data_IF_243610961141
#
_entry.id   IF_243610961141
#
_cell.length_a   1.000
_cell.length_b   1.000
_cell.length_c   1.000
_cell.angle_alpha   90.00
_cell.angle_beta   90.00
_cell.angle_gamma   90.00
#
_symmetry.space_group_name_H-M   'P 1'
#
loop_
_entity.id
_entity.type
_entity.pdbx_description
1 polymer ?
#
# COMPACT_ATOMS: atom_id res chain seq x y z
N UNK A 1 5.46 -6.56 12.82
CA UNK A 1 6.29 -5.91 14.03
C UNK A 1 7.63 -6.71 14.43
N UNK A 2 8.57 -6.73 14.95
CA UNK A 2 9.52 -7.79 15.04
C UNK A 2 10.07 -8.05 17.20
N UNK A 3 10.12 -9.39 17.16
CA UNK A 3 10.33 -9.51 18.50
C UNK A 3 8.85 -9.47 19.44
N UNK A 4 7.82 -8.97 19.12
CA UNK A 4 6.73 -9.14 19.96
C UNK A 4 5.79 -8.51 18.54
N UNK A 5 4.19 -9.33 19.27
CA UNK A 5 3.26 -8.94 17.99
C UNK A 5 2.30 -7.78 19.15
N UNK A 6 2.20 -7.00 18.17
CA UNK A 6 1.03 -5.55 18.67
C UNK A 6 0.03 -6.32 18.21
N UNK A 7 -1.30 -5.75 19.42
CA UNK A 7 -2.62 -6.32 19.30
C UNK A 7 -3.63 -4.83 19.04
N UNK A 8 -3.13 -4.03 19.30
CA UNK A 8 -3.85 -2.66 19.21
C UNK A 8 -2.60 -1.30 18.91
N UNK A 9 -2.95 -0.28 18.14
CA UNK A 9 -2.12 0.66 17.92
C UNK A 9 -1.07 1.14 19.26
N UNK A 10 -1.70 0.80 20.27
CA UNK A 10 -1.12 1.82 21.69
C UNK A 10 0.34 0.97 22.20
N UNK A 11 0.27 -0.28 21.11
CA UNK A 11 1.93 -1.45 21.82
C UNK A 11 2.71 -0.61 20.97
N UNK A 12 2.52 0.25 20.06
CA UNK A 12 3.48 0.96 18.65
C UNK A 12 4.19 2.41 19.75
N UNK A 13 3.28 2.43 20.94
CA UNK A 13 4.55 3.30 21.57
C UNK A 13 5.44 3.52 22.33
N UNK A 14 6.22 4.44 21.76
CA UNK A 14 8.05 4.03 22.12
C UNK A 14 8.78 3.31 21.05
N UNK A 15 8.02 3.31 19.99
CA UNK A 15 8.95 2.28 19.05
C UNK A 15 8.86 2.76 17.64
N UNK A 16 9.85 1.58 16.85
CA UNK A 16 10.33 2.79 15.44
C UNK A 16 9.52 1.81 14.84
N UNK A 17 8.87 2.81 13.60
CA UNK A 17 8.53 2.37 12.53
C UNK A 17 8.98 2.70 11.28
N UNK A 18 9.45 1.88 10.44
CA UNK A 18 10.17 2.43 9.53
C UNK A 18 9.45 2.48 8.03
N UNK A 19 9.02 3.09 7.25
CA UNK A 19 8.46 3.59 5.96
C UNK A 19 9.05 3.53 5.12
N UNK A 20 8.83 3.75 3.55
CA UNK A 20 9.75 3.43 2.52
C UNK A 20 10.02 4.95 1.90
N UNK A 21 9.30 6.14 1.79
CA UNK A 21 9.31 7.22 1.94
C UNK A 21 8.76 8.23 2.56
N UNK A 22 9.03 9.29 2.97
CA UNK A 22 8.50 10.39 3.90
C UNK A 22 7.37 11.41 2.51
N UNK A 23 6.23 11.25 3.17
CA UNK A 23 5.04 12.26 2.48
C UNK A 23 4.70 10.93 0.96
N UNK A 24 5.38 9.72 1.11
CA UNK A 24 4.96 8.86 0.21
C UNK A 24 3.08 8.36 0.90
N UNK A 25 2.64 7.23 0.12
CA UNK A 25 0.80 6.81 0.44
C UNK A 25 1.26 5.86 2.25
N UNK A 26 2.10 5.36 1.99
CA UNK A 26 2.34 4.38 3.31
C UNK A 26 2.81 5.60 4.52
N UNK A 27 3.65 6.45 4.24
CA UNK A 27 3.72 7.35 5.25
C UNK A 27 2.41 8.02 5.54
N UNK A 28 1.60 8.63 4.32
CA UNK A 28 0.40 9.17 4.83
C UNK A 28 -0.82 8.00 5.88
N UNK A 29 -0.70 6.56 5.36
CA UNK A 29 -1.37 5.69 5.82
C UNK A 29 -1.26 5.44 7.31
N UNK A 30 0.08 5.30 7.25
CA UNK A 30 0.81 5.32 8.92
C UNK A 30 0.11 6.65 9.90
N UNK A 31 0.40 7.39 9.77
CA UNK A 31 0.01 8.31 10.09
C UNK A 31 -1.34 9.09 10.64
N UNK A 32 -1.66 8.58 9.19
CA UNK A 32 -3.48 8.72 9.85
C UNK A 32 -3.60 7.53 10.42
N UNK A 33 -3.33 6.40 10.70
CA UNK A 33 -4.22 5.65 11.12
C UNK A 33 -3.71 5.53 12.93
N UNK A 34 -2.26 5.76 12.75
CA UNK A 34 -1.95 6.28 14.40
C UNK A 34 -2.71 7.44 14.77
N UNK A 35 -3.07 8.50 13.91
CA UNK A 35 -3.64 10.00 15.02
C UNK A 35 -5.10 9.12 15.05
N UNK A 36 -6.19 8.19 14.31
CA UNK A 36 -7.47 7.78 14.15
C UNK A 36 -7.40 6.81 15.71
N UNK A 37 -5.85 6.32 15.72
CA UNK A 37 -5.91 5.33 16.92
C UNK A 37 -5.57 5.41 18.10
N UNK A 38 -5.24 7.19 18.38
CA UNK A 38 -5.13 8.26 19.70
C UNK A 38 -3.28 7.83 19.96
N UNK A 39 -2.73 7.93 19.03
CA UNK A 39 -1.02 8.26 18.84
C UNK A 39 -0.42 9.52 18.10
N UNK A 40 0.03 10.37 18.44
CA UNK A 40 0.87 11.40 18.00
C UNK A 40 1.82 10.44 16.92
N UNK A 41 1.62 10.77 15.79
CA UNK A 41 2.95 10.01 14.89
C UNK A 41 4.18 11.09 14.95
N UNK A 42 4.32 12.23 15.56
CA UNK A 42 5.69 12.87 15.57
C UNK A 42 5.97 12.96 17.06
N UNK A 43 5.23 12.24 18.08
CA UNK A 43 5.83 12.34 19.47
C UNK A 43 5.95 10.79 20.07
N UNK A 44 4.86 10.06 19.78
CA UNK A 44 4.11 8.75 20.32
C UNK A 44 5.40 7.13 19.23
N UNK A 45 5.31 7.43 18.19
CA UNK A 45 6.00 6.55 17.56
C UNK A 45 7.52 7.05 16.62
N UNK A 46 8.62 6.29 16.74
CA UNK A 46 9.56 7.34 16.02
C UNK A 46 9.51 6.46 14.62
N UNK A 47 9.01 7.63 13.70
CA UNK A 47 9.11 7.23 12.17
C UNK A 47 10.12 7.57 11.24
N UNK A 48 11.26 5.97 10.82
CA UNK A 48 12.34 6.15 10.08
C UNK A 48 12.09 6.01 8.77
N UNK A 49 12.59 6.75 7.70
CA UNK A 49 12.16 6.68 6.21
C UNK A 49 13.53 6.24 5.91
N UNK A 50 13.53 5.11 5.26
CA UNK A 50 14.62 3.52 4.63
C UNK A 50 13.68 3.11 3.20
N UNK A 51 14.87 3.42 2.18
CA UNK A 51 14.32 2.41 1.14
C UNK A 51 14.53 0.89 1.49
N UNK A 52 12.91 0.09 1.12
CA UNK A 52 12.96 -0.88 1.07
C UNK A 52 14.13 -2.09 1.46
N UNK A 53 14.54 -1.98 0.47
CA UNK A 53 16.06 -2.94 1.03
C UNK A 53 16.64 -2.80 2.57
N UNK A 54 17.15 -1.70 3.01
CA UNK A 54 17.56 -1.63 3.94
C UNK A 54 16.68 -2.02 5.36
N UNK A 55 15.65 -1.05 5.00
CA UNK A 55 14.55 -1.16 5.89
C UNK A 55 14.24 -2.68 6.39
N UNK A 56 14.01 -3.82 5.22
CA UNK A 56 13.92 -5.20 5.30
C UNK A 56 15.25 -5.37 6.07
N UNK A 57 16.67 -5.25 5.54
CA UNK A 57 17.56 -5.47 6.49
C UNK A 57 17.65 -5.52 7.88
N UNK A 58 17.67 -4.15 8.20
CA UNK A 58 17.69 -3.49 9.73
C UNK A 58 16.34 -4.08 10.65
N UNK A 59 14.97 -4.56 10.02
CA UNK A 59 14.11 -5.30 10.85
C UNK A 59 15.09 -6.64 11.12
N UNK A 60 15.21 -7.29 9.50
CA UNK A 60 15.77 -8.56 10.13
C UNK A 60 16.55 -9.01 11.16
N UNK A 61 17.43 -8.23 11.10
CA UNK A 61 18.61 -7.92 12.37
C UNK A 61 18.38 -7.57 13.94
N UNK A 62 16.94 -7.22 14.19
CA UNK A 62 16.64 -6.27 14.84
C UNK A 62 16.46 -5.28 15.60
N UNK A 63 17.13 -4.47 14.44
CA UNK A 63 17.61 -2.87 14.64
C UNK A 63 16.05 -1.83 14.32
N UNK A 64 14.81 -2.67 14.23
CA UNK A 64 13.76 -1.88 14.16
C UNK A 64 12.25 -3.01 14.49
N UNK A 65 11.76 -2.11 15.58
CA UNK A 65 10.46 -2.52 16.22
C UNK A 65 9.83 -3.21 15.06
N UNK A 66 9.24 -2.52 13.65
CA UNK A 66 7.62 -2.52 13.09
C UNK A 66 8.40 -1.91 11.60
N UNK A 67 7.35 -2.16 10.93
CA UNK A 67 7.98 -1.93 9.43
C UNK A 67 6.19 -1.74 8.81
N UNK A 68 6.08 -1.15 7.86
CA UNK A 68 4.80 -1.35 6.88
C UNK A 68 5.58 -1.29 5.21
N UNK A 69 5.24 -2.21 5.22
CA UNK A 69 5.67 -2.81 3.70
C UNK A 69 4.53 -3.67 3.26
N UNK A 70 4.65 -3.25 1.59
CA UNK A 70 3.86 -4.09 0.27
C UNK A 70 3.80 -5.36 0.45
N UNK A 71 3.06 -6.64 0.08
CA UNK A 71 3.51 -7.78 -0.43
C UNK A 71 3.94 -7.75 -2.01
N UNK A 72 4.83 -8.51 -2.28
CA UNK A 72 5.53 -9.80 -1.30
C UNK A 72 6.08 -9.49 -0.51
N UNK A 73 6.62 -8.66 0.11
CA UNK A 73 7.90 -8.47 0.88
C UNK A 73 7.92 -8.46 1.81
N UNK A 74 6.49 -8.93 2.75
CA UNK A 74 5.61 -8.66 4.33
C UNK A 74 5.95 -10.68 4.10
N UNK A 75 5.51 -11.01 2.79
CA UNK A 75 5.51 -12.67 3.14
C UNK A 75 6.98 -13.18 2.91
N UNK A 76 7.90 -11.99 2.17
CA UNK A 76 9.63 -13.17 2.42
C UNK A 76 9.69 -12.95 3.42
N UNK A 77 9.52 -11.35 4.35
CA UNK A 77 10.64 -11.65 5.65
C UNK A 77 9.52 -12.18 6.53
N UNK A 78 8.13 -13.04 6.70
CA UNK A 78 7.76 -13.46 7.78
C UNK A 78 7.95 -15.24 7.36
N UNK A 79 8.50 -15.44 6.08
CA UNK A 79 9.33 -16.68 5.49
C UNK A 79 10.42 -16.89 6.15
N UNK A 80 11.38 -15.68 6.67
CA UNK A 80 12.52 -16.19 6.55
C UNK A 80 12.75 -15.56 8.15
N UNK A 81 12.14 -14.45 8.87
CA UNK A 81 12.11 -14.52 10.40
C UNK A 81 11.36 -14.91 10.93
N UNK A 82 11.56 -15.81 11.84
CA UNK A 82 10.15 -16.34 12.89
C UNK A 82 10.33 -15.53 13.73
N UNK A 83 11.00 -14.50 14.14
CA UNK A 83 10.74 -13.62 15.35
C UNK A 83 9.26 -11.95 14.50
N UNK A 84 9.31 -12.16 13.24
CA UNK A 84 8.50 -11.23 12.67
C UNK A 84 7.33 -11.89 12.91
N UNK A 85 6.18 -10.76 12.93
CA UNK A 85 4.29 -10.90 13.42
C UNK A 85 4.17 -10.23 12.47
N UNK A 86 2.99 -10.43 11.66
CA UNK A 86 2.06 -9.61 10.99
C UNK A 86 1.02 -9.15 12.09
N UNK A 87 1.32 -7.89 12.70
CA UNK A 87 -0.16 -7.11 13.62
C UNK A 87 -0.81 -6.43 12.88
N UNK A 88 -1.10 -6.00 11.73
CA UNK A 88 -2.27 -5.35 11.30
C UNK A 88 -1.86 -5.31 9.93
N UNK A 89 -3.31 -5.41 9.38
CA UNK A 89 -3.47 -5.57 8.00
C UNK A 89 -3.91 -4.17 7.70
N UNK A 90 -3.27 -3.01 6.93
CA UNK A 90 -3.55 -2.01 6.37
C UNK A 90 -5.25 -1.59 5.89
N UNK A 91 -5.40 -2.41 4.44
CA UNK A 91 -6.21 -2.09 4.09
C UNK A 91 -7.77 -2.33 5.30
N UNK A 92 -7.66 -3.36 6.12
CA UNK A 92 -8.40 -3.82 7.43
C UNK A 92 -8.77 -2.57 8.33
N UNK A 93 -7.31 -2.04 8.69
CA UNK A 93 -7.18 -0.78 9.50
C UNK A 93 -8.29 0.32 9.14
N UNK A 94 -8.08 0.50 7.62
CA UNK A 94 -8.56 1.83 6.89
C UNK A 94 -9.96 1.63 7.00
N UNK A 95 -10.60 0.05 6.53
CA UNK A 95 -12.11 -0.48 6.68
C UNK A 95 -12.56 -0.01 8.23
N UNK A 96 -12.30 0.20 9.47
CA UNK A 96 -12.79 -0.20 10.44
C UNK A 96 -12.86 1.29 10.77
N UNK A 97 -12.70 2.70 9.71
CA UNK A 97 -12.90 3.96 9.59
C UNK A 97 -13.64 4.46 8.66
N UNK A 98 -14.16 3.68 7.79
CA UNK A 98 -14.88 3.85 6.58
C UNK A 98 -16.00 2.81 6.41
N UNK A 99 -16.60 2.74 7.06
CA UNK A 99 -18.10 1.75 7.35
C UNK A 99 -17.79 0.51 6.95
N UNK A 100 -16.76 -0.12 7.02
CA UNK A 100 -16.22 -1.50 6.47
C UNK A 100 -15.64 -1.46 4.80
N UNK A 101 -15.33 -0.54 4.46
CA UNK A 101 -15.06 -0.15 2.83
C UNK A 101 -13.30 -0.42 2.87
N UNK A 102 -12.50 -1.63 2.94
CA UNK A 102 -11.35 -1.28 2.55
C UNK A 102 -10.50 -1.01 1.73
N UNK A 103 -11.28 -0.56 0.93
CA UNK A 103 -10.62 -0.13 -0.27
C UNK A 103 -9.83 0.71 -0.54
N UNK A 104 -8.68 1.12 -0.79
CA UNK A 104 -7.64 1.93 -0.90
C UNK A 104 -6.93 2.50 -2.16
N UNK A 105 -7.16 3.23 -2.92
CA UNK A 105 -6.27 3.65 -4.12
C UNK A 105 -5.03 4.10 -4.06
N UNK A 106 -4.28 2.97 -3.77
CA UNK A 106 -2.83 2.46 -3.82
C UNK A 106 -2.23 2.72 -4.90
N UNK A 107 -3.11 2.43 -5.99
CA UNK A 107 -1.91 2.40 -7.04
C UNK A 107 -2.53 2.60 -8.28
N UNK A 108 -2.34 3.54 -9.20
CA UNK A 108 -2.86 3.95 -10.73
C UNK A 108 -2.10 4.00 -11.87
N UNK A 109 -3.19 3.55 -12.81
CA UNK A 109 -2.35 3.64 -14.22
C UNK A 109 -2.54 5.40 -14.69
N UNK A 110 -0.96 5.86 -14.81
CA UNK A 110 -0.58 7.17 -15.26
C UNK A 110 -0.17 7.37 -16.21
N UNK A 111 -0.31 8.40 -17.20
CA UNK A 111 -0.11 8.42 -18.67
C UNK A 111 -0.11 10.18 -18.87
N UNK A 112 1.53 10.40 -19.27
CA UNK A 112 1.42 11.96 -19.69
C UNK A 112 0.37 11.97 -20.72
N UNK A 113 0.36 13.88 -20.67
CA UNK A 113 -0.89 14.21 -21.44
C UNK A 113 -0.27 14.20 -22.75
N UNK A 114 0.90 14.30 -22.87
CA UNK A 114 1.54 14.60 -24.31
C UNK A 114 1.08 13.00 -25.32
N UNK A 115 0.91 12.11 -24.51
CA UNK A 115 0.64 10.46 -25.16
C UNK A 115 -0.42 10.64 -25.18
N UNK A 116 -1.80 11.12 -24.53
CA UNK A 116 -2.63 11.31 -25.09
C UNK A 116 -2.94 11.69 -26.33
N UNK A 117 -2.08 12.96 -26.63
CA UNK A 117 -2.44 13.63 -27.61
C UNK A 117 -1.71 13.17 -29.05
N UNK A 118 -0.66 12.35 -28.63
CA UNK A 118 0.11 11.49 -30.24
C UNK A 118 -0.53 10.36 -30.27
N UNK A 119 -1.19 10.24 -29.35
CA UNK A 119 -1.87 8.71 -29.56
C UNK A 119 -3.16 8.46 -28.96
N UNK A 120 -4.23 8.80 -29.74
CA UNK A 120 -5.41 9.07 -29.14
C UNK A 120 -6.37 7.89 -29.49
N UNK A 121 -7.01 7.30 -27.72
CA UNK A 121 -7.15 5.71 -28.60
C UNK A 121 -6.62 4.53 -27.76
N UNK A 122 -5.29 4.81 -27.79
CA UNK A 122 -3.83 3.93 -27.61
C UNK A 122 -4.30 3.80 -26.12
N UNK A 123 -4.02 4.87 -25.23
CA UNK A 123 -4.73 4.59 -23.76
C UNK A 123 -6.11 4.02 -23.49
N UNK A 124 -6.62 3.99 -24.05
CA UNK A 124 -8.10 3.19 -24.05
C UNK A 124 -7.87 1.75 -24.01
N UNK A 125 -7.04 1.49 -25.10
CA UNK A 125 -6.66 -0.05 -25.21
C UNK A 125 -5.59 -0.45 -24.65
N UNK A 126 -4.72 0.28 -24.07
CA UNK A 126 -3.67 -0.46 -22.95
C UNK A 126 -5.00 -0.25 -21.55
N UNK A 127 -5.42 0.25 -21.38
CA UNK A 127 -6.10 0.14 -19.96
C UNK A 127 -7.17 -0.85 -20.21
N UNK A 128 -7.52 -1.01 -21.39
CA UNK A 128 -8.53 -2.61 -21.48
C UNK A 128 -7.98 -3.70 -21.42
N UNK A 129 -6.82 -3.81 -21.76
CA UNK A 129 -5.79 -4.77 -21.77
C UNK A 129 -5.38 -5.38 -20.05
N UNK A 130 -5.01 -3.88 -19.39
CA UNK A 130 -5.05 -3.90 -17.57
C UNK A 130 -5.71 -4.55 -17.31
N UNK A 131 -6.98 -3.75 -17.55
CA UNK A 131 -8.42 -4.55 -17.21
C UNK A 131 -8.47 -6.14 -17.18
N UNK A 132 -8.13 -6.38 -18.64
CA UNK A 132 -8.59 -7.81 -19.05
C UNK A 132 -8.03 -8.75 -17.81
N UNK A 133 -6.15 -8.36 -18.50
CA UNK A 133 -5.48 -8.93 -17.06
C UNK A 133 -5.29 -8.62 -15.54
N UNK A 134 -5.62 -7.96 -14.83
CA UNK A 134 -6.23 -7.78 -13.67
C UNK A 134 -7.52 -9.02 -13.41
N UNK A 135 -8.31 -8.95 -14.36
CA UNK A 135 -10.10 -10.03 -14.28
C UNK A 135 -9.27 -11.38 -14.24
N UNK A 136 -8.04 -11.36 -15.08
CA UNK A 136 -7.98 -12.83 -15.81
C UNK A 136 -6.57 -13.19 -14.44
N UNK A 137 -5.98 -13.16 -14.03
CA UNK A 137 -5.42 -13.15 -12.98
C UNK A 137 -5.99 -13.38 -11.57
N UNK A 138 -7.22 -12.64 -11.19
CA UNK A 138 -8.30 -12.78 -10.12
C UNK A 138 -8.59 -14.29 -10.37
N UNK A 139 -9.41 -14.78 -11.63
CA UNK A 139 -10.30 -15.69 -11.83
C UNK A 139 -8.75 -16.89 -11.90
N UNK A 140 -7.57 -16.67 -12.11
CA UNK A 140 -6.76 -17.77 -12.18
C UNK A 140 -5.49 -17.93 -11.38
N UNK A 141 -5.93 -17.85 -9.90
CA UNK A 141 -4.86 -17.54 -9.16
C UNK A 141 -3.60 -17.90 -9.08
N UNK A 142 -3.95 -19.78 -9.66
CA UNK A 142 -2.51 -20.17 -9.75
C UNK A 142 -1.59 -19.86 -10.74
N UNK A 143 -1.94 -19.37 -11.82
CA UNK A 143 -1.17 -19.05 -13.03
C UNK A 143 -0.27 -17.49 -12.15
N UNK A 144 -1.61 -16.90 -11.44
CA UNK A 144 -1.03 -15.22 -10.60
C UNK A 144 0.46 -16.03 -10.21
N UNK A 145 0.27 -17.13 -9.69
CA UNK A 145 0.80 -17.03 -8.31
C UNK A 145 2.44 -17.67 -8.95
N UNK A 146 1.90 -18.57 -10.01
CA UNK A 146 3.09 -18.80 -10.97
C UNK A 146 3.92 -17.90 -11.21
N UNK A 147 3.41 -17.11 -12.04
CA UNK A 147 4.12 -15.60 -12.87
C UNK A 147 4.82 -15.07 -12.12
N UNK A 148 3.73 -14.12 -11.06
CA UNK A 148 4.53 -13.45 -9.92
C UNK A 148 5.63 -13.89 -9.93
N UNK A 149 5.93 -15.56 -8.98
CA UNK A 149 7.01 -16.23 -8.56
C UNK A 149 7.97 -16.33 -9.38
N UNK A 150 7.53 -16.34 -10.75
CA UNK A 150 8.81 -16.47 -11.79
C UNK A 150 9.37 -14.67 -12.21
N UNK A 151 8.32 -13.73 -11.98
CA UNK A 151 8.90 -12.54 -11.78
C UNK A 151 9.77 -11.73 -10.79
N UNK A 152 8.73 -11.99 -9.66
CA UNK A 152 9.51 -11.41 -8.17
C UNK A 152 11.01 -12.54 -8.14
N UNK A 153 11.35 -13.51 -8.63
CA UNK A 153 11.85 -14.23 -8.09
C UNK A 153 11.69 -15.16 -6.79
N UNK A 154 10.46 -15.30 -6.35
CA UNK A 154 10.19 -15.70 -5.22
C UNK A 154 9.21 -17.10 -5.08
N UNK A 155 10.08 -17.98 -4.07
CA UNK A 155 9.10 -19.22 -4.26
C UNK A 155 7.93 -19.11 -4.43
N UNK A 156 6.92 -20.14 -5.15
CA UNK A 156 5.60 -20.47 -5.06
C UNK A 156 4.86 -20.45 -3.66
N UNK A 157 5.57 -21.47 -2.76
CA UNK A 157 4.81 -21.63 -1.55
C UNK A 157 4.43 -20.19 -0.68
N UNK A 158 5.95 -19.05 -0.93
CA UNK A 158 5.72 -17.80 -0.22
C UNK A 158 4.75 -16.72 -1.21
N UNK A 159 4.61 -16.98 -2.13
CA UNK A 159 3.90 -15.80 -3.35
C UNK A 159 2.20 -16.52 -3.09
N UNK A 160 2.08 -17.89 -2.58
CA UNK A 160 0.66 -17.86 -2.64
C UNK A 160 0.58 -17.27 -1.29
N UNK A 161 1.17 -17.03 -0.04
CA UNK A 161 0.93 -16.23 1.13
C UNK A 161 0.75 -15.04 0.91
N UNK A 162 1.04 -14.14 -0.13
CA UNK A 162 1.30 -13.24 -0.65
C UNK A 162 -0.13 -12.74 -1.17
N UNK A 163 -0.37 -14.19 -1.82
CA UNK A 163 -1.69 -13.32 -3.06
C UNK A 163 -2.87 -13.34 -2.06
N UNK A 164 -2.84 -14.69 -1.07
CA UNK A 164 -4.34 -14.38 -0.14
C UNK A 164 -4.59 -12.89 0.43
N UNK A 165 -3.26 -12.15 0.25
CA UNK A 165 -3.22 -10.46 1.11
C UNK A 165 -3.08 -9.28 0.20
N UNK A 166 -2.87 -9.98 -1.38
CA UNK A 166 -2.93 -8.78 -2.64
C UNK A 166 -4.43 -8.53 -2.72
N UNK A 167 -4.77 -7.09 -2.75
CA UNK A 167 -5.96 -6.85 -2.80
C UNK A 167 -5.74 -6.43 -4.66
N UNK A 168 -5.75 -7.21 -5.55
CA UNK A 168 -5.36 -7.07 -6.95
C UNK A 168 -6.92 -6.54 -7.47
N UNK A 169 -7.24 -5.02 -7.38
CA UNK A 169 -8.71 -4.78 -8.70
C UNK A 169 -9.19 -3.63 -8.82
N UNK A 170 -9.70 -3.80 -9.97
CA UNK A 170 -10.06 -2.30 -10.59
C UNK A 170 -11.59 -1.79 -10.77
N UNK A 171 -11.22 -0.78 -10.55
CA UNK A 171 -12.32 0.05 -10.52
C UNK A 171 -13.52 1.07 -11.67
N UNK A 172 -14.53 0.89 -12.34
CA UNK A 172 -15.32 1.75 -13.07
C UNK A 172 -14.44 2.84 -12.49
N UNK A 173 -14.67 3.82 -13.51
CA UNK A 173 -14.48 5.46 -13.27
C UNK A 173 -14.89 5.57 -12.13
N UNK A 174 -16.22 6.02 -12.25
CA UNK A 174 -16.68 6.65 -11.41
C UNK A 174 -16.64 6.29 -9.68
N UNK A 175 -16.61 4.61 -9.95
CA UNK A 175 -16.22 4.42 -8.20
C UNK A 175 -14.72 4.75 -8.18
N UNK A 176 -13.71 4.46 -8.76
CA UNK A 176 -12.13 4.94 -8.88
C UNK A 176 -12.10 6.40 -8.38
N UNK A 177 -13.05 7.36 -9.05
CA UNK A 177 -13.18 8.73 -8.96
C UNK A 177 -13.52 9.00 -7.49
N UNK A 178 -14.69 8.62 -6.50
CA UNK A 178 -15.18 8.58 -5.50
C UNK A 178 -14.18 7.95 -4.38
N UNK A 179 -13.33 6.98 -4.26
CA UNK A 179 -12.32 6.63 -3.76
C UNK A 179 -11.03 7.45 -3.93
N UNK A 180 -10.61 7.44 -4.90
CA UNK A 180 -9.72 8.68 -5.17
C UNK A 180 -10.26 10.22 -4.14
N UNK A 181 -10.92 10.44 -4.61
CA UNK A 181 -11.52 11.87 -3.85
C UNK A 181 -11.43 11.27 -1.99
N UNK A 182 -12.15 10.45 -1.82
CA UNK A 182 -11.97 10.38 -0.08
C UNK A 182 -10.45 10.51 0.47
N UNK A 183 -10.22 9.34 -0.80
CA UNK A 183 -8.85 9.47 -0.01
C UNK A 183 -7.71 10.80 -0.01
N UNK A 184 -7.85 11.94 -1.15
CA UNK A 184 -7.16 12.58 -1.47
C UNK A 184 -7.92 13.75 -0.31
N UNK A 185 -9.53 13.93 -0.56
CA UNK A 185 -9.70 14.75 1.12
C UNK A 185 -8.90 14.32 2.38
N UNK A 186 -8.51 13.14 2.84
CA UNK A 186 -7.81 12.84 4.04
C UNK A 186 -6.94 13.48 4.13
N UNK A 187 -6.20 13.15 2.95
CA UNK A 187 -4.61 13.54 3.39
C UNK A 187 -4.68 15.21 2.83
N UNK A 188 -5.82 16.18 1.94
CA UNK A 188 -5.90 17.61 2.42
C UNK A 188 -5.76 18.17 3.75
N UNK A 189 -6.98 17.16 4.31
CA UNK A 189 -7.25 18.01 5.53
C UNK A 189 -6.14 17.78 6.84
N UNK A 190 -4.79 16.74 6.33
CA UNK A 190 -3.72 16.42 7.73
C UNK A 190 -2.53 16.79 6.71
N UNK A 191 -2.91 16.63 5.66
CA UNK A 191 -0.95 16.92 5.59
C UNK A 191 -1.24 17.30 3.55
N UNK A 192 -1.74 18.33 3.42
CA UNK A 192 -2.12 18.88 2.17
C UNK A 192 -0.76 19.49 1.77
N UNK A 193 0.30 19.18 1.88
CA UNK A 193 1.80 19.47 0.84
C UNK A 193 2.49 18.08 0.65
N UNK A 194 1.70 17.05 1.02
CA UNK A 194 1.33 15.97 -0.16
C UNK A 194 1.43 15.53 -1.50
N UNK A 195 0.27 16.33 -1.43
CA UNK A 195 -0.95 16.58 -2.73
C UNK A 195 -0.87 18.33 -3.54
N UNK A 196 0.29 18.84 -2.99
CA UNK A 196 0.73 19.94 -3.45
C UNK A 196 -0.06 21.34 -3.31
N UNK A 197 -0.85 20.50 -1.88
CA UNK A 197 -1.73 21.74 -1.31
C UNK A 197 -3.40 22.09 -1.72
N UNK A 198 -3.56 21.00 -2.53
CA UNK A 198 -4.88 21.67 -3.55
C UNK A 198 -5.13 20.18 -4.28
N UNK A 199 -6.46 19.39 -4.52
CA UNK A 199 -7.53 18.39 -5.31
C UNK A 199 -7.17 18.65 -6.30
N UNK A 200 -6.94 17.08 -6.91
CA UNK A 200 -6.90 16.79 -8.57
C UNK A 200 -8.32 18.10 -9.05
N UNK A 201 -7.96 18.60 -10.19
CA UNK A 201 -9.21 18.94 -10.98
C UNK A 201 -9.44 18.01 -12.09
N UNK A 202 -10.11 17.88 -12.85
CA UNK A 202 -10.60 16.91 -13.84
C UNK A 202 -9.87 16.83 -14.82
N UNK A 203 -9.29 17.00 -14.82
CA UNK A 203 -7.81 17.36 -15.96
C UNK A 203 -6.75 15.93 -15.33
N UNK A 204 -6.80 15.79 -13.99
CA UNK A 204 -5.87 14.97 -13.23
C UNK A 204 -6.67 13.10 -14.25
N UNK A 205 -8.16 13.34 -14.62
CA UNK A 205 -8.91 12.12 -14.25
C UNK A 205 -8.69 11.84 -15.86
N UNK A 206 -8.65 10.32 -16.62
CA UNK A 206 -8.62 10.26 -17.95
C UNK A 206 -9.80 9.24 -18.06
#
# INVERSE_FOLDING_TARGET
TNGFKANEWSDLKGKTLSLPLKGGPLDFLARYLLNENGLDPENDVELVYRPLPNAAKYFMTGQLDSIIFPEPVVSVILAKNKQANLSFDIQKEWGKLHDGDERIPYVGLFVANQFVKEYPGLVDIIAGKYIENVNYYNNNPEEAIKDASKYFNIPQPIMKKAWNRVNLNIYPDSESRALVNTYFNHIMDMYPEMIGGNLPDEAFYY
#
